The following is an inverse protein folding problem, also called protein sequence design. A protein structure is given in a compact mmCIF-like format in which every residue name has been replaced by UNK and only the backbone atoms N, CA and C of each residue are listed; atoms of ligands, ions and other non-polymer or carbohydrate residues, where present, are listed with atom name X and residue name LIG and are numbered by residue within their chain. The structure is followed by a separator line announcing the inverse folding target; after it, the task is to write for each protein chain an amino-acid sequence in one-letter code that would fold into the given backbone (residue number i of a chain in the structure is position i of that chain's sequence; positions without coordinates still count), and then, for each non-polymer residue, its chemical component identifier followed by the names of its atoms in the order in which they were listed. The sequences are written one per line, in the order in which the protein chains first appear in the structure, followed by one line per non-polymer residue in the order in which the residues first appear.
data_IF_210829319864
#
_entry.id   IF_210829319864
#
_cell.length_a   1.000
_cell.length_b   1.000
_cell.length_c   1.000
_cell.angle_alpha   90.00
_cell.angle_beta   90.00
_cell.angle_gamma   90.00
#
_symmetry.space_group_name_H-M   'P 1'
#
loop_
_entity.id
_entity.type
_entity.pdbx_description
1 polymer ?
#
# COMPACT_ATOMS: atom_id res chain seq x y z
N UNK A 1 9.96 -7.40 -26.31
CA UNK A 1 10.08 -6.68 -25.03
C UNK A 1 8.34 -7.18 -24.11
N UNK A 2 8.99 -7.96 -22.71
CA UNK A 2 7.79 -8.66 -22.33
C UNK A 2 7.57 -8.27 -20.87
N UNK A 3 6.00 -7.91 -20.84
CA UNK A 3 5.61 -7.13 -19.48
C UNK A 3 5.40 -8.31 -18.80
N UNK A 4 5.87 -7.89 -17.67
CA UNK A 4 6.44 -8.45 -16.19
C UNK A 4 4.85 -8.41 -15.19
N UNK A 5 4.27 -7.61 -15.15
CA UNK A 5 3.00 -7.63 -14.45
C UNK A 5 3.32 -7.09 -13.30
N UNK A 6 2.62 -8.13 -12.16
CA UNK A 6 2.46 -8.37 -10.77
C UNK A 6 4.13 -8.45 -10.05
N UNK A 7 4.61 -8.80 -11.22
CA UNK A 7 6.26 -9.12 -10.53
C UNK A 7 6.98 -7.77 -9.71
N UNK A 8 6.54 -7.04 -9.78
CA UNK A 8 7.09 -5.40 -9.67
C UNK A 8 6.35 -5.63 -8.20
N UNK A 9 5.14 -6.12 -7.66
CA UNK A 9 5.09 -6.22 -6.01
C UNK A 9 6.39 -7.07 -4.98
N UNK A 10 7.05 -8.22 -6.01
CA UNK A 10 8.04 -8.65 -5.26
C UNK A 10 8.99 -7.64 -4.88
N UNK A 11 9.54 -6.76 -5.75
CA UNK A 11 10.61 -5.18 -5.29
C UNK A 11 9.95 -4.50 -4.95
N UNK A 12 8.76 -4.43 -4.61
CA UNK A 12 8.00 -3.71 -3.05
C UNK A 12 8.41 -4.46 -1.84
N UNK A 13 7.79 -5.78 -2.02
CA UNK A 13 8.20 -6.83 -0.42
C UNK A 13 9.71 -6.55 0.13
N UNK A 14 10.23 -6.37 -1.00
CA UNK A 14 12.00 -6.81 -0.24
C UNK A 14 12.28 -5.40 0.04
N UNK A 15 11.90 -4.11 -0.53
CA UNK A 15 11.94 -2.62 -0.05
C UNK A 15 11.68 -2.82 1.34
N UNK A 16 10.48 -3.66 1.47
CA UNK A 16 9.49 -3.47 3.16
C UNK A 16 10.60 -4.42 3.74
N UNK A 17 11.05 -5.60 3.18
CA UNK A 17 12.02 -6.47 3.98
C UNK A 17 13.67 -5.70 4.57
N UNK A 18 13.74 -4.74 3.27
CA UNK A 18 15.31 -4.19 3.42
C UNK A 18 15.14 -3.00 4.73
N UNK A 19 13.91 -2.31 4.91
CA UNK A 19 13.61 -1.15 5.81
C UNK A 19 13.54 -2.14 7.51
N UNK A 20 13.07 -3.26 7.12
CA UNK A 20 12.58 -4.24 8.75
C UNK A 20 14.29 -4.30 8.44
N UNK A 21 14.84 -5.17 8.20
CA UNK A 21 16.16 -5.50 8.14
C UNK A 21 17.11 -4.21 8.92
N UNK A 22 16.83 -3.04 9.02
CA UNK A 22 17.39 -1.73 8.51
C UNK A 22 17.03 -1.01 10.56
N UNK A 23 15.67 -1.94 11.02
CA UNK A 23 14.79 -1.32 12.13
C UNK A 23 14.26 -0.24 12.01
N UNK A 24 13.85 0.51 10.97
CA UNK A 24 13.33 1.62 9.86
C UNK A 24 11.74 1.46 10.21
N UNK A 25 11.11 0.20 10.06
CA UNK A 25 10.20 -0.14 9.78
C UNK A 25 9.97 -1.68 10.76
N UNK A 26 8.96 -1.77 11.44
CA UNK A 26 8.45 -3.13 11.63
C UNK A 26 6.84 -3.80 10.92
N UNK A 27 6.61 -5.08 10.85
CA UNK A 27 5.43 -5.71 9.99
C UNK A 27 4.40 -5.54 10.82
N UNK A 28 4.79 -5.19 12.28
CA UNK A 28 3.28 -4.99 13.14
C UNK A 28 2.91 -3.80 13.38
N UNK A 29 4.34 -2.98 12.59
CA UNK A 29 3.61 -1.15 12.85
C UNK A 29 2.52 -0.51 12.03
N UNK A 30 1.42 0.11 12.49
CA UNK A 30 0.57 0.38 12.12
C UNK A 30 0.73 1.26 10.99
N UNK A 31 0.17 1.33 9.72
CA UNK A 31 0.00 2.06 8.70
C UNK A 31 -0.11 3.58 8.61
N UNK A 32 -0.85 3.78 10.00
CA UNK A 32 -1.54 5.39 10.21
C UNK A 32 0.52 6.00 11.00
N UNK A 33 0.89 5.25 11.24
CA UNK A 33 2.36 5.59 11.33
C UNK A 33 3.32 5.98 10.86
N UNK A 34 3.12 5.91 9.26
CA UNK A 34 3.66 6.47 8.33
C UNK A 34 3.12 7.26 7.60
N UNK A 35 1.50 6.95 7.27
CA UNK A 35 0.06 7.49 6.70
C UNK A 35 -1.00 7.83 7.72
N UNK A 36 -0.70 9.21 8.35
CA UNK A 36 -1.48 9.20 9.31
C UNK A 36 -3.20 9.50 8.50
N UNK A 37 -3.20 10.17 7.69
CA UNK A 37 -4.10 10.19 6.49
C UNK A 37 -5.03 8.79 6.05
N UNK A 38 -4.60 7.46 6.03
CA UNK A 38 -4.55 6.54 5.62
C UNK A 38 -5.73 6.16 6.93
N UNK A 39 -5.72 6.34 8.13
CA UNK A 39 -6.47 5.85 9.12
C UNK A 39 -8.14 5.78 9.23
N UNK A 40 -8.78 6.30 8.24
CA UNK A 40 -10.10 6.56 7.85
C UNK A 40 -10.90 5.89 7.80
N UNK A 41 -12.34 5.95 7.81
CA UNK A 41 -13.09 4.59 7.93
C UNK A 41 -12.59 3.29 7.97
N UNK A 42 -12.38 2.90 9.62
CA UNK A 42 -11.56 1.66 10.38
C UNK A 42 -10.49 1.32 10.11
N UNK A 43 -9.58 1.95 9.38
CA UNK A 43 -8.64 1.72 8.74
C UNK A 43 -7.17 1.55 9.82
N UNK A 44 -7.75 2.21 10.58
CA UNK A 44 -6.62 3.17 12.08
C UNK A 44 -5.53 1.79 12.41
N UNK A 45 -6.36 0.64 12.64
CA UNK A 45 -4.93 -0.44 12.72
C UNK A 45 -4.93 -1.37 11.94
N UNK A 46 -4.79 -1.08 10.71
CA UNK A 46 -4.53 -2.09 9.72
C UNK A 46 -2.56 -1.48 10.19
N UNK A 47 -1.83 -3.19 9.67
CA UNK A 47 -0.76 -2.59 9.72
C UNK A 47 0.09 -3.56 8.51
N UNK A 48 1.08 -2.91 8.42
CA UNK A 48 2.02 -3.25 7.30
C UNK A 48 2.06 -4.74 6.77
N UNK A 49 2.08 -5.25 8.13
CA UNK A 49 1.82 -7.55 7.66
C UNK A 49 0.66 -7.20 6.57
N UNK A 50 -0.38 -6.92 7.15
CA UNK A 50 -1.94 -6.96 6.82
C UNK A 50 -1.94 -5.97 5.04
N UNK A 51 -1.01 -5.50 4.81
CA UNK A 51 -0.79 -4.84 3.03
C UNK A 51 -0.13 -5.33 2.44
N UNK A 52 0.87 -6.52 3.12
CA UNK A 52 1.70 -7.27 2.45
C UNK A 52 0.95 -8.33 2.44
N UNK A 53 -0.18 -9.17 3.19
CA UNK A 53 -0.50 -10.60 2.75
C UNK A 53 -2.08 -10.00 1.87
N UNK A 54 -2.37 -8.80 1.59
CA UNK A 54 -3.68 -8.59 1.50
C UNK A 54 -5.07 -8.55 2.24
N UNK A 55 -4.74 -8.67 3.77
CA UNK A 55 -5.59 -8.70 4.55
C UNK A 55 -6.59 -7.23 4.77
N UNK A 56 -5.84 -6.34 4.45
CA UNK A 56 -6.59 -4.97 4.68
C UNK A 56 -7.96 -4.62 4.33
N UNK A 57 -8.11 -5.63 3.10
CA UNK A 57 -9.70 -5.15 2.33
C UNK A 57 -9.83 -4.20 1.54
N UNK A 58 -8.65 -3.23 0.97
CA UNK A 58 -8.46 -2.19 0.17
C UNK A 58 -8.31 -3.22 -1.40
N UNK A 59 -9.68 -3.52 -1.68
CA UNK A 59 -9.57 -4.74 -2.75
C UNK A 59 -9.91 -3.59 -4.31
N UNK A 60 -10.88 -3.36 -3.82
CA UNK A 60 -11.54 -2.37 -5.51
C UNK A 60 -11.76 -1.08 -5.02
N UNK A 61 -11.14 -0.30 -6.08
CA UNK A 61 -11.32 0.87 -6.30
C UNK A 61 -13.12 1.23 -6.98
N UNK A 62 -14.32 1.99 -6.16
CA UNK A 62 -15.57 1.86 -6.56
C UNK A 62 -15.62 2.71 -8.08
N UNK A 63 -14.53 3.67 -8.54
CA UNK A 63 -14.65 4.02 -10.16
C UNK A 63 -13.61 3.55 -11.07
N UNK A 64 -14.00 3.57 -12.40
CA UNK A 64 -13.67 3.21 -13.45
C UNK A 64 -12.16 4.47 -13.35
N UNK A 65 -10.42 3.70 -13.14
CA UNK A 65 -10.00 4.71 -13.31
C UNK A 65 -8.81 4.98 -14.98
N UNK A 66 -8.84 5.97 -15.41
CA UNK A 66 -7.88 6.31 -16.49
C UNK A 66 -6.41 5.77 -16.12
N UNK A 67 -5.80 5.47 -17.26
CA UNK A 67 -4.23 5.63 -17.37
C UNK A 67 -3.19 6.29 -17.01
N UNK A 68 -4.00 7.69 -16.34
CA UNK A 68 -3.48 8.77 -16.27
C UNK A 68 -3.32 8.57 -14.69
N UNK A 69 -5.11 8.55 -13.97
CA UNK A 69 -5.11 8.70 -12.61
C UNK A 69 -4.64 7.52 -12.19
N UNK A 70 -4.07 6.26 -12.65
CA UNK A 70 -3.57 4.91 -11.90
C UNK A 70 -2.09 4.81 -12.33
N UNK A 71 -1.67 6.20 -12.60
CA UNK A 71 -0.06 6.71 -12.81
C UNK A 71 -0.01 7.66 -11.98
N UNK A 72 -0.83 8.58 -11.05
CA UNK A 72 -0.46 9.64 -10.17
C UNK A 72 -0.76 9.01 -8.81
N UNK A 73 0.61 8.79 -8.17
CA UNK A 73 -0.06 8.37 -6.71
C UNK A 73 -0.60 8.74 -5.84
N UNK A 74 -0.37 9.93 -6.47
CA UNK A 74 -0.95 11.23 -5.33
C UNK A 74 -2.96 10.88 -5.24
N UNK A 75 -3.15 10.45 -6.84
CA UNK A 75 -4.83 10.70 -6.70
C UNK A 75 -5.17 9.07 -6.53
N UNK A 76 -4.09 8.40 -6.57
CA UNK A 76 -4.35 6.96 -6.01
C UNK A 76 -4.38 6.72 -4.37
N UNK A 77 -3.01 7.83 -3.73
CA UNK A 77 -3.57 7.85 -2.14
C UNK A 77 -5.19 8.48 -1.44
N UNK A 78 -5.11 9.77 -2.39
CA UNK A 78 -6.39 10.46 -1.81
C UNK A 78 -7.70 8.83 -1.98
N UNK A 79 -7.69 7.84 -3.13
CA UNK A 79 -8.84 7.51 -3.20
C UNK A 79 -8.90 6.35 -2.03
N UNK A 80 -7.48 6.19 -1.33
CA UNK A 80 -7.59 5.13 -0.19
C UNK A 80 -7.44 5.58 1.07
N UNK A 81 -6.92 7.48 1.46
CA UNK A 81 -7.29 8.01 2.51
C UNK A 81 -8.82 8.27 2.52
N UNK A 82 -9.69 8.14 1.57
CA UNK A 82 -11.47 8.04 1.79
C UNK A 82 -11.78 6.58 1.86
#
# INVERSE_FOLDING_TARGET
MTVAFSSTKVIGALIIAILVSRGQLQYEDKVTKYWPEFGTYDKENITVQWILEHKAGLIVFDDELTMEQARDHRYISRIIEN
#
